data_IF_895598614527
#
_entry.id   IF_895598614527
#
_cell.length_a   1.000
_cell.length_b   1.000
_cell.length_c   1.000
_cell.angle_alpha   90.00
_cell.angle_beta   90.00
_cell.angle_gamma   90.00
#
_symmetry.space_group_name_H-M   'P 1'
#
loop_
_entity.id
_entity.type
_entity.pdbx_description
1 polymer ?
#
# COMPACT_ATOMS: atom_id res chain seq x y z
N UNK A 1 -10.83 43.88 -23.21
CA UNK A 1 -11.23 42.72 -23.69
C UNK A 1 -11.17 41.39 -22.79
N UNK A 2 -12.12 41.19 -22.20
CA UNK A 2 -12.28 40.35 -21.49
C UNK A 2 -12.61 38.67 -21.44
N UNK A 3 -11.90 37.92 -21.34
CA UNK A 3 -11.85 36.28 -21.44
C UNK A 3 -12.53 35.82 -19.65
N UNK A 4 -13.77 35.15 -20.50
CA UNK A 4 -14.37 34.47 -19.63
C UNK A 4 -13.35 33.29 -19.50
N UNK A 5 -13.49 32.94 -18.16
CA UNK A 5 -12.92 31.43 -17.81
C UNK A 5 -14.25 30.55 -17.36
N UNK A 6 -14.20 29.08 -18.15
CA UNK A 6 -15.15 28.73 -18.15
C UNK A 6 -14.77 27.43 -16.68
N UNK A 7 -15.14 27.37 -16.00
CA UNK A 7 -15.28 26.60 -14.54
C UNK A 7 -16.10 25.37 -15.19
N UNK A 8 -15.23 24.36 -15.64
CA UNK A 8 -15.83 22.76 -15.69
C UNK A 8 -15.95 21.77 -14.54
N UNK A 9 -17.58 21.87 -14.06
CA UNK A 9 -17.95 21.33 -12.90
C UNK A 9 -17.62 19.48 -13.21
N UNK A 10 -17.32 19.04 -13.24
CA UNK A 10 -17.09 17.28 -13.46
C UNK A 10 -18.06 16.56 -12.07
N UNK A 11 -19.18 16.39 -12.85
CA UNK A 11 -20.32 15.47 -11.59
C UNK A 11 -19.66 14.32 -11.83
N UNK A 12 -19.87 14.17 -10.96
CA UNK A 12 -19.67 12.61 -10.62
C UNK A 12 -21.59 12.24 -10.37
N UNK A 13 -21.82 11.00 -11.37
CA UNK A 13 -22.82 10.45 -11.21
C UNK A 13 -22.72 9.05 -10.81
N UNK A 14 -23.17 8.64 -9.75
CA UNK A 14 -23.55 7.15 -9.28
C UNK A 14 -24.42 7.02 -9.62
N UNK A 15 -24.28 5.55 -10.98
CA UNK A 15 -25.79 5.34 -10.74
C UNK A 15 -26.06 3.60 -9.92
N UNK A 16 -26.72 4.11 -9.27
CA UNK A 16 -27.32 2.57 -8.12
C UNK A 16 -28.94 2.57 -8.13
N UNK A 17 -29.10 1.46 -9.39
CA UNK A 17 -30.51 1.10 -9.79
C UNK A 17 -30.55 -0.64 -9.33
N UNK A 18 -31.10 0.09 -8.24
CA UNK A 18 -32.13 -0.98 -7.27
C UNK A 18 -33.60 -1.36 -7.51
N UNK A 19 -33.96 -1.84 -8.31
CA UNK A 19 -35.82 -2.33 -8.70
C UNK A 19 -35.82 -3.36 -7.90
N UNK A 20 -36.84 -3.11 -6.77
CA UNK A 20 -37.33 -3.89 -5.90
C UNK A 20 -38.88 -3.99 -6.40
N UNK A 21 -39.10 -5.18 -6.40
CA UNK A 21 -40.54 -6.33 -7.22
C UNK A 21 -41.34 -5.99 -5.67
N UNK A 22 -42.10 -5.40 -5.05
CA UNK A 22 -42.76 -6.10 -4.20
C UNK A 22 -44.11 -6.86 -4.49
N UNK A 23 -44.26 -8.20 -3.72
CA UNK A 23 -45.15 -9.14 -3.98
C UNK A 23 -45.36 -9.61 -3.10
N UNK A 24 -46.23 -10.13 -1.72
CA UNK A 24 -46.95 -10.89 -1.40
C UNK A 24 -46.74 -10.90 0.41
N UNK A 25 -47.40 -10.67 1.27
CA UNK A 25 -47.70 -11.06 2.16
C UNK A 25 -47.91 -12.35 2.86
N UNK A 26 -47.15 -12.94 3.51
CA UNK A 26 -47.42 -14.03 4.79
C UNK A 26 -46.79 -13.90 5.86
N UNK A 27 -47.28 -14.56 7.00
CA UNK A 27 -47.33 -14.16 8.70
C UNK A 27 -46.25 -15.12 8.63
N UNK A 28 -44.93 -14.95 9.27
CA UNK A 28 -43.91 -15.72 10.14
C UNK A 28 -43.20 -15.32 10.46
N UNK A 29 -43.05 -15.60 12.11
CA UNK A 29 -41.85 -15.48 12.82
C UNK A 29 -40.92 -14.40 12.74
N UNK A 30 -40.48 -12.96 13.08
CA UNK A 30 -39.35 -12.53 13.16
C UNK A 30 -38.03 -13.13 14.30
N UNK A 31 -37.25 -14.12 13.13
CA UNK A 31 -35.79 -14.56 14.16
C UNK A 31 -35.20 -14.55 12.76
N UNK A 32 -34.84 -13.49 12.05
CA UNK A 32 -33.37 -13.88 11.59
C UNK A 32 -33.14 -12.24 11.28
N UNK A 33 -32.56 -11.92 13.10
CA UNK A 33 -31.57 -10.81 12.61
C UNK A 33 -30.55 -11.13 11.58
N UNK A 34 -30.66 -10.79 10.23
CA UNK A 34 -30.03 -10.53 9.62
C UNK A 34 -29.00 -9.50 9.87
N UNK A 35 -28.06 -9.69 10.82
CA UNK A 35 -26.82 -8.13 10.86
C UNK A 35 -26.08 -8.77 9.74
N UNK A 36 -26.39 -7.69 8.83
CA UNK A 36 -25.47 -7.61 7.75
C UNK A 36 -24.11 -6.90 8.65
N UNK A 37 -23.40 -8.63 8.41
CA UNK A 37 -21.50 -8.03 8.89
C UNK A 37 -21.05 -7.23 8.30
N UNK A 38 -20.81 -6.26 9.04
CA UNK A 38 -20.09 -4.70 8.71
C UNK A 38 -18.54 -5.33 7.70
N UNK A 39 -18.39 -5.25 6.99
CA UNK A 39 -17.00 -5.64 6.37
C UNK A 39 -16.04 -4.49 6.82
N UNK A 40 -15.12 -5.30 7.72
CA UNK A 40 -13.80 -4.60 8.04
C UNK A 40 -12.76 -4.38 7.16
N UNK A 41 -12.39 -3.28 7.16
CA UNK A 41 -10.78 -3.15 6.72
C UNK A 41 -10.13 -3.24 7.18
N UNK A 42 -8.70 -3.82 6.25
CA UNK A 42 -7.54 -4.37 6.80
C UNK A 42 -6.29 -3.76 5.93
N UNK A 43 -5.49 -2.99 6.53
CA UNK A 43 -4.67 -1.97 5.75
C UNK A 43 -3.07 -2.51 6.55
N UNK A 44 -2.32 -2.86 5.48
CA UNK A 44 -0.91 -3.00 5.87
C UNK A 44 -0.11 -1.94 5.16
N UNK A 45 0.91 -1.27 5.71
CA UNK A 45 1.59 0.03 5.32
C UNK A 45 2.95 -0.58 5.26
N UNK A 46 3.48 -0.78 4.17
CA UNK A 46 5.24 -1.23 3.80
C UNK A 46 5.72 0.17 3.48
N UNK A 47 6.46 0.34 4.95
CA UNK A 47 7.29 1.61 4.59
C UNK A 47 8.69 0.97 4.42
N UNK A 48 9.38 2.03 3.06
CA UNK A 48 10.87 1.76 3.16
C UNK A 48 11.40 3.49 2.80
N UNK A 49 11.13 3.67 4.07
CA UNK A 49 12.10 5.27 4.92
C UNK A 49 13.41 5.05 4.90
N UNK A 50 14.31 5.39 3.40
CA UNK A 50 15.61 5.82 3.64
C UNK A 50 16.19 6.89 2.39
N UNK A 51 17.22 6.83 2.71
CA UNK A 51 17.87 8.05 2.18
C UNK A 51 18.13 8.22 0.74
N UNK A 52 17.77 7.03 0.25
CA UNK A 52 18.20 7.21 -1.15
C UNK A 52 16.85 6.98 -2.24
N UNK A 53 15.61 7.37 -1.46
CA UNK A 53 14.26 7.75 -1.94
C UNK A 53 13.58 9.21 -1.07
N UNK A 54 12.71 9.57 -2.56
CA UNK A 54 11.80 10.76 -0.80
C UNK A 54 11.28 10.06 -0.25
N UNK A 55 11.16 10.60 0.94
CA UNK A 55 10.21 10.35 2.07
C UNK A 55 8.97 10.29 1.57
N UNK A 56 8.21 9.32 1.80
CA UNK A 56 6.90 9.01 2.56
C UNK A 56 6.29 8.90 3.80
N UNK A 57 5.82 10.22 4.62
CA UNK A 57 5.50 10.60 5.75
C UNK A 57 4.24 10.31 5.78
N UNK A 58 3.62 10.34 7.30
CA UNK A 58 1.93 9.59 7.43
C UNK A 58 1.19 11.24 7.11
N UNK A 59 1.45 12.01 6.77
CA UNK A 59 0.68 13.48 6.18
C UNK A 59 0.11 13.09 4.65
N UNK A 60 0.69 11.64 4.11
CA UNK A 60 0.16 11.57 3.23
C UNK A 60 -1.83 11.31 2.96
N UNK A 61 -2.52 12.10 2.23
CA UNK A 61 -3.41 12.05 2.57
C UNK A 61 -4.25 10.37 2.40
N UNK A 62 -3.59 9.55 1.61
CA UNK A 62 -4.38 7.91 1.61
C UNK A 62 -3.83 7.31 3.05
N UNK A 63 -2.92 7.48 3.27
CA UNK A 63 -2.44 7.06 4.51
C UNK A 63 -3.29 7.47 5.70
N UNK A 64 -3.94 8.48 5.95
CA UNK A 64 -4.56 9.41 6.66
C UNK A 64 -5.76 8.63 7.09
N UNK A 65 -6.65 8.71 5.51
CA UNK A 65 -7.89 8.17 5.13
C UNK A 65 -7.78 7.05 5.25
N UNK A 66 -6.72 5.98 4.96
CA UNK A 66 -6.85 5.14 5.28
C UNK A 66 -6.68 4.20 6.54
N UNK A 67 -5.81 4.94 7.06
CA UNK A 67 -5.60 4.55 9.06
C UNK A 67 -7.05 5.06 9.93
N UNK A 68 -8.01 6.24 9.14
CA UNK A 68 -8.61 6.72 10.06
C UNK A 68 -9.89 5.73 9.78
N UNK A 69 -10.20 5.54 8.33
CA UNK A 69 -11.37 4.71 8.17
C UNK A 69 -11.35 3.04 8.97
N UNK A 70 -10.17 2.66 8.57
CA UNK A 70 -9.88 1.64 9.52
C UNK A 70 -9.94 1.18 10.86
N UNK A 71 -9.61 2.45 11.70
CA UNK A 71 -10.11 3.08 13.28
C UNK A 71 -11.63 3.07 13.20
N UNK A 72 -12.22 3.46 11.99
CA UNK A 72 -14.02 4.30 12.24
C UNK A 72 -14.35 2.71 12.28
N UNK A 73 -13.96 1.88 11.31
CA UNK A 73 -14.68 0.53 11.09
C UNK A 73 -14.31 -0.68 11.84
N UNK A 74 -13.75 -0.54 12.77
CA UNK A 74 -13.27 -1.74 13.51
C UNK A 74 -12.36 -2.67 13.03
N UNK A 75 -11.39 -1.77 12.33
CA UNK A 75 -10.16 -2.59 11.08
C UNK A 75 -9.48 -3.35 11.99
N UNK A 76 -7.94 -3.26 10.67
CA UNK A 76 -6.47 -4.40 11.22
C UNK A 76 -6.06 -3.24 10.84
N UNK A 77 -4.97 -2.85 11.39
CA UNK A 77 -3.44 -2.07 10.65
C UNK A 77 -2.63 -2.79 10.66
N UNK A 78 -1.01 -3.48 9.84
CA UNK A 78 -0.14 -3.69 9.59
C UNK A 78 1.13 -2.69 9.07
N UNK A 79 2.31 -2.63 10.20
CA UNK A 79 3.39 -1.86 9.56
C UNK A 79 4.26 -2.52 9.50
N UNK A 80 4.89 -3.10 8.12
CA UNK A 80 5.64 -3.56 7.78
C UNK A 80 7.41 -2.82 7.05
N UNK A 81 8.14 -3.25 7.95
CA UNK A 81 9.35 -2.20 7.66
C UNK A 81 9.85 -2.94 5.81
N UNK A 82 10.85 -2.16 5.10
CA UNK A 82 11.06 -2.71 3.90
C UNK A 82 12.60 -2.42 3.78
N UNK A 83 13.60 -3.75 4.10
CA UNK A 83 14.80 -3.53 4.44
C UNK A 83 15.49 -4.79 3.41
N UNK A 84 16.50 -5.42 3.41
CA UNK A 84 17.21 -6.98 3.30
C UNK A 84 16.61 -8.04 3.90
N UNK A 85 15.71 -8.10 5.29
CA UNK A 85 15.26 -9.05 6.14
C UNK A 85 13.71 -8.00 6.68
N UNK A 86 12.82 -8.04 5.65
CA UNK A 86 11.51 -7.58 5.70
C UNK A 86 10.40 -7.95 6.63
N UNK A 87 10.47 -6.65 8.15
CA UNK A 87 9.88 -7.36 8.92
C UNK A 87 8.76 -6.48 9.60
N UNK A 88 7.59 -7.56 10.07
CA UNK A 88 5.98 -6.61 11.09
C UNK A 88 6.92 -5.80 11.90
N UNK A 89 6.88 -4.46 12.03
CA UNK A 89 6.75 -3.53 13.26
C UNK A 89 5.57 -3.27 14.04
N UNK A 90 4.47 -3.40 13.71
CA UNK A 90 3.35 -3.19 14.75
C UNK A 90 2.36 -3.85 13.51
N UNK A 91 1.70 -4.71 14.63
CA UNK A 91 -0.06 -5.22 14.53
C UNK A 91 -0.81 -4.63 15.02
N UNK A 92 -2.12 -3.67 15.01
CA UNK A 92 -3.17 -2.96 15.98
C UNK A 92 -4.32 -3.64 15.31
N UNK A 93 -4.75 -4.77 15.70
CA UNK A 93 -6.44 -4.59 15.95
C UNK A 93 -7.54 -2.84 16.61
N UNK A 94 -8.04 -2.49 15.83
CA UNK A 94 -9.08 -1.72 15.68
C UNK A 94 -10.30 -1.48 16.40
N UNK A 95 -10.32 -3.09 16.83
CA UNK A 95 -11.83 -3.02 17.46
C UNK A 95 -12.16 -2.95 18.69
N UNK A 96 -13.07 -2.11 18.51
CA UNK A 96 -13.10 -1.55 19.87
C UNK A 96 -13.61 -2.64 20.85
N UNK A 97 -13.03 -3.05 22.59
CA UNK A 97 -14.00 -3.42 23.22
C UNK A 97 -15.47 -3.31 22.80
N UNK A 98 -16.04 -4.76 23.43
CA UNK A 98 -17.33 -4.68 23.15
C UNK A 98 -18.17 -3.47 24.67
N UNK A 99 -17.20 -3.26 25.60
CA UNK A 99 -18.22 -2.61 26.30
C UNK A 99 -18.04 -0.47 25.95
N UNK A 100 -17.40 -0.42 24.73
CA UNK A 100 -17.78 0.94 24.05
C UNK A 100 -18.73 0.89 23.09
N UNK A 101 -19.20 -0.31 22.43
CA UNK A 101 -20.38 -0.22 21.51
C UNK A 101 -21.71 0.76 22.11
N UNK A 102 -22.00 0.61 23.19
CA UNK A 102 -22.49 1.66 24.02
C UNK A 102 -22.52 3.32 23.65
N UNK A 103 -21.09 3.26 23.58
CA UNK A 103 -20.24 4.97 23.51
C UNK A 103 -21.03 6.26 22.40
N UNK A 104 -20.43 6.86 23.01
CA UNK A 104 -21.33 8.20 21.61
C UNK A 104 -20.62 8.62 20.73
N UNK A 105 -21.16 8.79 19.64
CA UNK A 105 -20.49 8.68 18.50
C UNK A 105 -19.08 9.99 18.54
N UNK A 106 -19.21 10.50 19.04
CA UNK A 106 -18.29 11.41 19.89
C UNK A 106 -16.73 11.11 20.16
N UNK A 107 -16.81 9.80 21.53
CA UNK A 107 -16.03 9.80 22.12
C UNK A 107 -15.63 8.07 21.20
N UNK A 108 -16.44 7.47 20.41
CA UNK A 108 -15.87 6.79 19.55
C UNK A 108 -14.98 7.07 18.32
N UNK A 109 -15.25 8.55 17.59
CA UNK A 109 -14.36 9.61 16.94
C UNK A 109 -13.18 9.78 17.50
N UNK A 110 -13.28 10.00 18.74
CA UNK A 110 -12.15 10.56 19.71
C UNK A 110 -10.89 9.27 20.07
N UNK A 111 -11.50 8.16 20.23
CA UNK A 111 -10.58 7.14 20.11
C UNK A 111 -10.34 6.39 19.19
N UNK A 112 -11.00 6.68 17.77
CA UNK A 112 -10.15 6.31 16.94
C UNK A 112 -9.15 7.22 16.01
N UNK A 113 -9.15 8.45 16.02
CA UNK A 113 -8.54 9.76 15.88
C UNK A 113 -6.94 9.28 17.07
N UNK A 114 -7.16 9.23 17.81
CA UNK A 114 -6.22 9.12 19.17
C UNK A 114 -4.98 7.69 18.42
N UNK A 115 -6.22 6.40 18.24
CA UNK A 115 -5.41 4.77 17.57
C UNK A 115 -5.32 5.46 16.33
N UNK A 116 -5.59 6.15 15.52
CA UNK A 116 -4.62 6.57 14.30
C UNK A 116 -3.78 7.28 14.11
N UNK A 117 -3.87 8.43 14.88
CA UNK A 117 -2.54 9.30 15.57
C UNK A 117 -1.48 8.09 15.86
N UNK A 118 -1.11 7.41 16.81
CA UNK A 118 -0.24 6.40 17.27
C UNK A 118 0.27 5.89 16.55
N UNK A 119 -0.75 5.00 15.49
CA UNK A 119 -0.25 4.46 14.03
C UNK A 119 0.44 5.30 13.26
N UNK A 120 0.06 6.32 12.78
CA UNK A 120 1.00 7.27 12.04
C UNK A 120 2.02 7.72 12.50
N UNK A 121 2.57 7.56 14.10
CA UNK A 121 4.07 7.90 14.78
C UNK A 121 4.64 6.35 14.40
N UNK A 122 4.31 5.54 14.30
CA UNK A 122 4.59 4.37 14.00
C UNK A 122 5.20 4.26 12.86
N UNK A 123 4.38 4.35 11.60
CA UNK A 123 4.63 4.66 10.32
C UNK A 123 5.48 5.70 10.24
N UNK A 124 5.61 7.02 10.93
CA UNK A 124 6.90 7.96 10.55
C UNK A 124 8.34 7.62 11.10
N UNK A 125 8.62 6.75 12.42
CA UNK A 125 9.28 5.90 13.07
C UNK A 125 10.01 4.65 11.90
N UNK A 126 9.18 4.57 11.34
CA UNK A 126 10.03 2.92 10.85
C UNK A 126 11.68 3.39 9.86
N UNK A 127 12.11 2.78 10.31
CA UNK A 127 13.80 2.45 9.19
C UNK A 127 14.60 1.46 9.25
N UNK A 128 15.40 1.46 7.84
CA UNK A 128 15.71 0.00 7.45
C UNK A 128 16.71 -0.24 8.93
N UNK A 129 16.71 -1.51 9.18
CA UNK A 129 17.93 -1.73 10.30
C UNK A 129 19.24 -2.50 9.05
N UNK A 130 18.77 -3.01 7.90
CA UNK A 130 19.81 -3.70 7.10
C UNK A 130 19.75 -2.29 6.25
N UNK A 131 21.08 -2.15 5.29
CA UNK A 131 21.57 -1.34 4.17
C UNK A 131 20.99 -1.88 2.68
N UNK A 132 20.19 -2.76 2.94
CA UNK A 132 19.39 -3.03 1.42
C UNK A 132 17.57 -2.85 1.76
N UNK A 133 17.07 -3.19 0.21
CA UNK A 133 15.57 -3.41 0.20
C UNK A 133 15.16 -4.62 -0.36
N UNK A 134 14.39 -4.94 -0.02
CA UNK A 134 13.48 -6.53 -0.53
C UNK A 134 11.67 -6.13 -0.14
N UNK A 135 11.66 -5.08 -1.35
CA UNK A 135 9.94 -4.53 -1.48
C UNK A 135 9.29 -6.02 -2.17
N UNK A 136 9.48 -6.55 -2.80
CA UNK A 136 8.87 -8.52 -3.11
C UNK A 136 8.46 -9.25 -1.61
N UNK A 137 9.50 -9.47 -1.07
CA UNK A 137 9.15 -9.99 0.60
C UNK A 137 8.15 -9.56 1.79
N UNK A 138 8.76 -7.60 1.48
CA UNK A 138 8.14 -7.34 2.05
C UNK A 138 6.57 -7.52 2.01
N UNK A 139 5.93 -7.07 0.20
CA UNK A 139 4.71 -7.38 0.22
C UNK A 139 4.51 -8.70 0.58
N UNK A 140 4.96 -9.82 0.11
CA UNK A 140 4.67 -11.07 0.93
C UNK A 140 4.41 -11.20 2.21
N UNK A 141 5.18 -10.53 2.90
CA UNK A 141 4.79 -10.29 4.69
C UNK A 141 3.23 -9.81 4.73
N UNK A 142 3.35 -8.63 4.10
CA UNK A 142 2.01 -7.96 4.59
C UNK A 142 0.75 -8.72 3.89
N UNK A 143 1.16 -8.90 2.69
CA UNK A 143 -0.76 -9.74 2.63
C UNK A 143 -0.76 -11.71 3.28
N UNK A 144 0.20 -12.12 3.08
CA UNK A 144 0.61 -13.49 4.03
C UNK A 144 -0.39 -13.00 5.53
N UNK A 145 -0.07 -11.62 6.29
CA UNK A 145 -0.61 -11.46 7.37
C UNK A 145 -1.99 -10.81 7.23
N UNK A 146 -2.30 -9.71 6.38
CA UNK A 146 -3.70 -10.01 6.03
C UNK A 146 -4.84 -10.54 6.01
N UNK A 147 -4.27 -11.48 5.08
CA UNK A 147 -4.81 -13.17 4.96
C UNK A 147 -4.80 -13.75 6.02
N UNK A 148 -4.01 -13.67 7.31
CA UNK A 148 -4.01 -14.60 8.40
C UNK A 148 -5.15 -14.39 8.86
N UNK A 149 -6.10 -13.15 9.06
CA UNK A 149 -7.34 -12.86 9.40
C UNK A 149 -8.45 -13.40 9.26
N UNK A 150 -9.78 -13.41 10.22
CA UNK A 150 -10.94 -13.76 9.91
C UNK A 150 -11.53 -13.45 8.50
N UNK A 151 -12.50 -14.09 8.05
CA UNK A 151 -13.53 -13.79 7.15
C UNK A 151 -14.42 -12.25 7.27
N UNK A 152 -13.97 -11.79 8.50
CA UNK A 152 -14.86 -10.28 8.46
C UNK A 152 -14.24 -9.46 8.49
N UNK A 153 -12.77 -9.75 7.69
CA UNK A 153 -11.61 -8.81 7.31
C UNK A 153 -11.76 -8.93 5.51
N UNK A 154 -12.34 -8.12 4.42
CA UNK A 154 -13.35 -8.31 3.36
C UNK A 154 -12.10 -7.36 2.91
N UNK A 155 -12.40 -6.45 3.19
CA UNK A 155 -11.54 -5.40 2.31
C UNK A 155 -9.94 -5.21 2.65
N UNK A 156 -9.01 -5.76 2.17
CA UNK A 156 -7.70 -5.85 2.40
C UNK A 156 -6.71 -5.50 1.50
N UNK A 157 -6.54 -4.08 2.17
CA UNK A 157 -5.27 -2.76 1.08
C UNK A 157 -4.03 -2.79 1.64
N UNK A 158 -3.28 -2.86 0.64
CA UNK A 158 -1.72 -2.52 0.63
C UNK A 158 -0.95 -0.96 0.28
N UNK A 159 -0.59 -0.24 1.15
CA UNK A 159 0.18 1.10 1.02
C UNK A 159 1.64 0.91 1.25
N UNK A 160 1.77 0.51 -0.06
CA UNK A 160 3.70 0.60 -0.38
C UNK A 160 4.23 1.99 -0.35
N UNK A 161 5.26 2.28 0.15
CA UNK A 161 5.90 3.33 0.71
C UNK A 161 7.33 3.52 0.28
N UNK A 162 7.94 4.18 -1.07
CA UNK A 162 9.32 4.09 -1.11
C UNK A 162 9.23 4.18 -2.63
N UNK A 163 10.56 3.99 -3.27
CA UNK A 163 11.33 4.16 -4.89
C UNK A 163 11.16 2.70 -5.40
N UNK A 164 10.30 2.00 -4.76
CA UNK A 164 10.47 0.42 -5.82
C UNK A 164 11.32 -0.25 -6.02
N UNK A 165 12.86 0.42 -6.05
CA UNK A 165 13.87 0.18 -6.08
C UNK A 165 14.42 -0.95 -5.19
N UNK A 166 14.20 -2.56 -5.75
CA UNK A 166 14.94 -3.66 -4.76
C UNK A 166 16.35 -3.40 -5.19
N UNK A 167 17.13 -3.59 -4.01
CA UNK A 167 19.08 -3.78 -4.04
C UNK A 167 19.03 -5.68 -3.38
N UNK A 168 18.11 -6.31 -3.28
CA UNK A 168 17.79 -7.90 -2.83
C UNK A 168 17.05 -8.65 -2.91
N UNK A 169 16.79 -9.89 -2.63
CA UNK A 169 15.49 -10.59 -2.83
C UNK A 169 15.79 -10.91 -4.33
N UNK A 170 14.39 -11.92 -4.76
CA UNK A 170 14.44 -12.36 -6.53
C UNK A 170 14.14 -11.35 -7.05
N UNK A 171 14.11 -10.15 -7.14
CA UNK A 171 13.48 -9.00 -7.88
C UNK A 171 14.99 -7.55 -7.24
N UNK A 172 16.07 -8.54 -7.59
CA UNK A 172 17.11 -7.29 -7.19
C UNK A 172 17.65 -6.27 -8.71
N UNK A 173 17.03 -5.32 -8.75
CA UNK A 173 17.37 -3.95 -9.20
C UNK A 173 18.81 -3.62 -9.83
N UNK A 174 19.96 -4.17 -9.37
CA UNK A 174 21.04 -4.29 -9.45
C UNK A 174 21.49 -5.10 -10.64
N UNK A 175 20.77 -6.15 -10.74
CA UNK A 175 20.91 -7.56 -11.83
C UNK A 175 20.70 -6.41 -13.67
N UNK A 176 20.21 -5.14 -13.22
CA UNK A 176 19.78 -4.47 -14.58
C UNK A 176 18.52 -4.66 -14.97
N UNK A 177 17.70 -5.05 -14.13
CA UNK A 177 16.39 -5.40 -14.15
C UNK A 177 15.52 -4.33 -14.69
N UNK A 178 15.49 -3.23 -14.71
CA UNK A 178 14.96 -1.85 -15.34
C UNK A 178 14.85 -1.74 -16.76
N UNK A 179 16.02 -2.70 -17.38
CA UNK A 179 16.54 -3.06 -18.63
C UNK A 179 15.02 -3.78 -19.37
N UNK A 180 14.40 -4.94 -18.55
CA UNK A 180 13.73 -6.07 -18.35
C UNK A 180 12.45 -5.66 -18.67
N UNK A 181 11.84 -6.63 -19.93
CA UNK A 181 10.31 -6.43 -19.94
C UNK A 181 9.31 -6.62 -19.23
N UNK A 182 8.49 -6.56 -18.27
CA UNK A 182 7.69 -6.77 -17.28
C UNK A 182 7.53 -8.15 -17.24
N UNK A 183 7.57 -9.00 -18.46
CA UNK A 183 6.56 -10.08 -18.55
C UNK A 183 7.67 -11.29 -18.26
N UNK A 184 9.22 -10.98 -18.74
CA UNK A 184 10.05 -11.49 -18.52
C UNK A 184 10.25 -12.11 -16.81
N UNK A 185 10.04 -10.72 -16.03
CA UNK A 185 10.20 -10.90 -14.86
C UNK A 185 9.09 -11.90 -13.82
N UNK A 186 7.91 -11.45 -14.49
CA UNK A 186 6.82 -12.45 -13.91
C UNK A 186 6.77 -14.25 -14.38
N UNK A 187 7.52 -13.94 -15.60
CA UNK A 187 7.54 -15.38 -15.96
C UNK A 187 9.49 -16.19 -14.70
N UNK A 188 10.09 -15.31 -14.81
CA UNK A 188 11.25 -15.69 -13.94
C UNK A 188 11.05 -15.67 -12.43
N UNK A 189 9.75 -14.72 -12.06
CA UNK A 189 9.50 -14.85 -10.49
C UNK A 189 8.19 -16.18 -10.69
N UNK A 190 7.53 -16.67 -11.61
CA UNK A 190 6.96 -17.65 -11.39
C UNK A 190 7.38 -18.72 -11.37
N UNK A 191 8.78 -18.92 -12.49
CA UNK A 191 9.71 -20.09 -11.98
C UNK A 191 10.34 -20.82 -10.91
N UNK A 192 10.29 -20.00 -10.06
CA UNK A 192 11.47 -19.88 -8.91
C UNK A 192 10.10 -19.45 -7.29
N UNK A 193 8.97 -20.35 -8.14
CA UNK A 193 7.66 -19.89 -7.21
C UNK A 193 7.77 -18.74 -5.96
N UNK A 194 8.30 -17.62 -6.39
CA UNK A 194 8.72 -16.54 -5.93
C UNK A 194 7.68 -14.89 -5.84
N UNK A 195 6.50 -15.32 -6.92
CA UNK A 195 5.70 -14.13 -6.54
C UNK A 195 5.06 -14.86 -5.36
N UNK A 196 4.27 -13.10 -4.64
CA UNK A 196 3.69 -13.45 -3.35
C UNK A 196 2.14 -13.42 -3.49
N UNK A 197 1.69 -14.19 -2.74
CA UNK A 197 -0.10 -14.05 -3.02
C UNK A 197 -0.75 -13.31 -2.55
N UNK A 198 -1.34 -12.27 -3.51
CA UNK A 198 -1.83 -11.02 -3.41
C UNK A 198 -3.52 -10.84 -3.73
N UNK A 199 -3.85 -12.15 -3.30
CA UNK A 199 -5.38 -12.20 -3.71
C UNK A 199 -6.23 -11.49 -3.00
N UNK A 200 -7.05 -10.66 -3.76
CA UNK A 200 -8.21 -10.16 -2.98
C UNK A 200 -7.53 -8.65 -2.35
N UNK A 201 -6.35 -8.18 -2.27
CA UNK A 201 -5.63 -7.34 -2.19
C UNK A 201 -5.90 -6.41 -3.13
N UNK A 202 -5.75 -4.94 -3.13
CA UNK A 202 -5.49 -3.72 -3.86
C UNK A 202 -4.21 -3.06 -3.04
N UNK A 203 -3.71 -2.97 -3.96
CA UNK A 203 -1.86 -2.21 -3.48
C UNK A 203 -2.04 -0.68 -4.51
N UNK A 204 -2.04 -0.24 -3.59
CA UNK A 204 -1.48 1.39 -3.77
C UNK A 204 0.28 1.48 -3.63
N UNK A 205 0.62 2.16 -4.46
CA UNK A 205 2.26 2.81 -3.82
C UNK A 205 2.31 3.94 -3.99
N UNK A 206 2.65 4.41 -3.15
CA UNK A 206 3.40 5.86 -2.82
C UNK A 206 4.97 6.10 -2.95
N UNK A 207 5.50 7.12 -3.75
CA UNK A 207 6.64 7.27 -3.80
C UNK A 207 7.41 6.72 -5.13
N UNK A 208 6.77 5.68 -5.48
CA UNK A 208 7.61 5.10 -6.64
C UNK A 208 8.15 5.69 -7.77
N UNK A 209 9.35 5.20 -8.04
CA UNK A 209 10.78 5.94 -8.50
C UNK A 209 11.14 7.29 -8.07
N UNK A 210 10.73 7.86 -7.34
CA UNK A 210 11.20 8.78 -6.39
C UNK A 210 12.42 8.73 -5.92
N UNK A 211 13.27 9.05 -6.03
CA UNK A 211 14.65 8.55 -5.58
C UNK A 211 15.28 9.91 -5.23
N UNK A 212 16.86 9.84 -4.16
CA UNK A 212 17.31 10.97 -3.91
C UNK A 212 18.69 10.26 -3.59
N UNK A 213 19.66 11.27 -3.95
CA UNK A 213 21.03 11.29 -3.51
C UNK A 213 21.37 10.24 -2.62
N UNK A 214 22.38 9.16 -2.86
CA UNK A 214 22.64 8.67 -3.58
C UNK A 214 22.71 8.34 -4.72
N UNK A 215 21.61 7.66 -4.79
CA UNK A 215 20.64 6.82 -6.34
C UNK A 215 20.66 7.56 -7.43
N UNK A 216 21.04 7.73 -8.20
CA UNK A 216 21.13 8.69 -9.59
C UNK A 216 19.47 8.80 -9.76
N UNK A 217 19.05 9.46 -10.44
CA UNK A 217 17.93 10.07 -10.74
C UNK A 217 17.20 9.70 -11.86
N UNK A 218 16.23 8.55 -12.13
CA UNK A 218 15.82 7.83 -13.36
C UNK A 218 14.92 8.41 -14.12
N UNK A 219 15.34 8.33 -15.05
CA UNK A 219 15.18 8.45 -16.72
C UNK A 219 13.46 8.30 -17.05
N UNK A 220 12.85 9.19 -17.38
CA UNK A 220 11.22 9.02 -17.51
C UNK A 220 11.06 7.75 -18.37
N UNK A 221 11.99 6.76 -18.80
CA UNK A 221 11.66 5.64 -19.46
C UNK A 221 12.22 4.51 -18.35
N UNK A 222 13.44 4.53 -17.70
CA UNK A 222 13.37 3.88 -16.50
C UNK A 222 12.31 3.83 -15.48
N UNK A 223 11.58 5.10 -15.22
CA UNK A 223 10.40 5.37 -14.03
C UNK A 223 9.12 4.48 -14.87
N UNK A 224 8.83 4.30 -15.63
CA UNK A 224 7.48 4.00 -16.16
C UNK A 224 8.20 2.44 -16.35
N UNK A 225 9.38 1.98 -16.64
CA UNK A 225 9.70 1.26 -16.91
C UNK A 225 9.39 0.12 -15.37
N UNK A 226 9.37 0.28 -14.29
CA UNK A 226 9.79 0.55 -12.82
C UNK A 226 8.33 0.22 -12.45
N UNK A 227 7.46 0.86 -12.88
CA UNK A 227 6.27 1.12 -12.46
C UNK A 227 5.30 -0.31 -13.47
N UNK A 228 5.98 -0.91 -14.42
CA UNK A 228 5.03 -1.64 -15.52
C UNK A 228 5.51 -2.90 -14.79
N UNK A 229 6.69 -2.76 -14.29
CA UNK A 229 7.10 -3.79 -13.92
C UNK A 229 6.38 -4.60 -12.38
N UNK A 230 6.31 -3.77 -11.76
CA UNK A 230 5.45 -3.95 -10.17
C UNK A 230 3.76 -4.12 -10.50
N UNK A 231 3.67 -3.46 -11.51
CA UNK A 231 2.62 -3.21 -11.83
C UNK A 231 2.29 -4.95 -12.38
N UNK A 232 2.63 -5.41 -13.39
CA UNK A 232 2.87 -6.67 -13.37
C UNK A 232 3.25 -7.75 -12.07
N UNK A 233 3.65 -7.89 -11.48
CA UNK A 233 3.96 -8.60 -10.58
C UNK A 233 2.87 -8.52 -9.54
N UNK A 234 2.23 -7.57 -9.39
CA UNK A 234 1.07 -7.15 -8.43
C UNK A 234 0.03 -7.89 -9.06
N UNK A 235 -0.44 -7.84 -10.39
CA UNK A 235 -1.45 -8.58 -11.11
C UNK A 235 -1.00 -10.14 -11.42
N UNK A 236 -0.27 -10.03 -11.63
CA UNK A 236 0.03 -11.92 -11.64
C UNK A 236 0.74 -12.37 -10.51
N UNK A 237 0.25 -11.39 -9.21
CA UNK A 237 0.33 -12.46 -7.90
C UNK A 237 -1.25 -11.86 -7.25
N UNK A 238 -2.17 -11.81 -8.38
CA UNK A 238 -3.43 -11.91 -7.75
C UNK A 238 -3.97 -10.53 -7.39
N UNK A 239 -3.43 -9.80 -7.08
CA UNK A 239 -3.78 -8.18 -6.58
C UNK A 239 -4.41 -7.27 -7.80
N UNK A 240 -4.61 -6.22 -7.02
CA UNK A 240 -5.27 -5.28 -8.25
C UNK A 240 -4.15 -3.84 -7.86
N UNK A 241 -3.18 -3.47 -9.04
CA UNK A 241 -2.55 -2.54 -8.50
C UNK A 241 -3.29 -0.97 -9.14
N UNK A 242 -3.38 -0.36 -8.05
CA UNK A 242 -3.56 1.03 -8.57
C UNK A 242 -2.95 1.62 -8.53
N UNK A 243 -2.61 2.67 -10.02
CA UNK A 243 -2.02 3.90 -10.01
C UNK A 243 -2.03 5.04 -9.33
N UNK A 244 -1.23 5.40 -9.02
CA UNK A 244 -1.61 6.91 -8.07
C UNK A 244 -0.67 7.76 -8.22
N UNK A 245 -1.65 8.97 -8.94
CA UNK A 245 -0.81 10.51 -9.04
C UNK A 245 -0.66 11.16 -8.06
N UNK A 246 -0.84 10.01 -6.41
CA UNK A 246 -0.52 10.83 -5.35
C UNK A 246 0.80 10.97 -5.03
N UNK A 247 1.80 11.48 -5.56
CA UNK A 247 3.10 12.15 -5.01
C UNK A 247 2.90 13.03 -3.72
N UNK A 248 2.39 12.19 -3.02
CA UNK A 248 2.52 12.66 -1.51
C UNK A 248 3.88 12.73 -0.62
N UNK A 249 5.03 12.73 -1.64
CA UNK A 249 6.67 12.76 -1.00
C UNK A 249 6.56 14.15 0.28
N UNK A 250 6.99 14.10 1.11
CA UNK A 250 7.75 14.89 2.19
C UNK A 250 8.41 16.09 1.24
N UNK A 251 7.77 17.27 1.52
CA UNK A 251 8.39 18.64 0.60
C UNK A 251 9.45 18.92 1.73
N UNK A 252 9.72 18.26 3.42
CA UNK A 252 11.00 18.70 4.18
C UNK A 252 12.22 17.84 3.19
N UNK A 253 13.05 18.79 3.24
CA UNK A 253 14.19 18.21 2.14
C UNK A 253 15.10 18.14 3.09
N UNK A 254 15.01 18.39 4.51
CA UNK A 254 15.69 18.08 5.50
C UNK A 254 15.80 16.31 6.36
N UNK A 255 14.64 16.20 5.96
CA UNK A 255 14.32 14.82 6.49
C UNK A 255 15.13 13.61 5.95
N UNK A 256 15.69 13.50 4.66
CA UNK A 256 16.60 12.76 4.62
C UNK A 256 17.66 12.55 4.64
N UNK A 257 18.35 13.33 5.52
CA UNK A 257 20.02 13.75 6.09
C UNK A 257 20.14 12.67 6.80
N UNK A 258 18.51 12.03 8.43
CA UNK A 258 18.92 11.46 9.07
C UNK A 258 18.51 10.03 8.67
N UNK A 259 18.09 9.78 7.78
CA UNK A 259 17.38 8.53 7.36
C UNK A 259 18.60 7.31 7.04
N UNK A 260 19.11 6.44 6.85
CA UNK A 260 19.91 5.26 7.00
C UNK A 260 19.87 5.29 5.42
N UNK A 261 20.99 5.32 4.78
CA UNK A 261 21.00 4.69 3.03
C UNK A 261 21.26 3.21 3.14
N UNK A 262 20.49 2.18 1.76
CA UNK A 262 20.67 1.15 0.85
C UNK A 262 21.60 1.40 0.13
N UNK A 263 21.72 0.39 -0.66
CA UNK A 263 22.82 -0.20 -1.45
C UNK A 263 22.07 0.88 -2.80
N UNK A 264 22.94 1.31 -3.57
CA UNK A 264 22.29 2.20 -4.58
C UNK A 264 22.28 0.95 -6.35
N UNK A 265 21.32 1.36 -7.05
CA UNK A 265 21.00 0.47 -7.97
C UNK A 265 21.47 1.48 -8.73
N UNK A 266 23.28 0.35 -9.26
CA UNK A 266 24.23 1.27 -10.62
C UNK A 266 23.01 0.89 -12.13
N UNK A 267 22.95 1.66 -12.90
CA UNK A 267 21.93 1.79 -14.01
C UNK A 267 22.61 2.10 -15.28
N UNK A 268 23.37 1.24 -15.58
CA UNK A 268 24.24 0.92 -16.85
C UNK A 268 22.98 1.11 -18.11
N UNK A 269 23.29 1.54 -19.10
CA UNK A 269 22.37 1.10 -20.24
C UNK A 269 23.13 0.43 -21.35
N UNK A 270 23.71 -0.73 -20.72
CA UNK A 270 24.24 -1.52 -22.04
C UNK A 270 24.73 -3.08 -21.05
N UNK A 271 24.56 -2.98 -19.70
CA UNK A 271 24.71 -4.68 -19.63
C UNK A 271 23.71 -5.86 -19.13
N UNK A 272 23.63 -6.79 -19.71
CA UNK A 272 23.04 -7.37 -19.56
C UNK A 272 22.22 -7.76 -18.52
N UNK A 273 20.71 -8.22 -18.75
CA UNK A 273 20.30 -8.85 -17.65
C UNK A 273 20.64 -10.01 -17.11
N UNK A 274 20.86 -10.13 -15.87
CA UNK A 274 21.51 -11.15 -14.70
C UNK A 274 20.37 -11.47 -13.58
N UNK A 275 19.97 -12.78 -14.09
CA UNK A 275 18.86 -13.49 -13.14
C UNK A 275 19.55 -14.28 -12.14
N UNK A 276 20.17 -13.78 -10.70
CA UNK A 276 20.39 -15.01 -9.92
C UNK A 276 19.43 -16.05 -9.75
N UNK A 277 20.31 -17.27 -9.63
CA UNK A 277 20.20 -18.68 -9.87
C UNK A 277 19.99 -19.34 -8.05
#
# INVERSE_FOLDING_TARGET
MMKKITKLTCTFAVMAAALFTLTGCSNSDPSCSNSAETSKPAVAYIIANTANSKPVDSSAPLIQDTMLDAAMNYGYCIVARVDGDPALISTEDLNIDEQYKTASKERLKRDAASKASNLLQIVDSVTPVNPEADYLEALRLGASSLRSLDSSYTSRTIICCGSGLSTSGYLNFQNNLLSAEPQVIVDMLKEREALPDLSGCTVYWLGMAQVEAPQEKLTPKQSNNLTSIWKAVVEASGGEFVSNDYIAVSNDTNATDSLPSVSVVDIPSDTPIVFDS
#
